data_IF_332228421520
#
_entry.id   IF_332228421520
#
_cell.length_a   1.000
_cell.length_b   1.000
_cell.length_c   1.000
_cell.angle_alpha   90.00
_cell.angle_beta   90.00
_cell.angle_gamma   90.00
#
_symmetry.space_group_name_H-M   'P 1'
#
loop_
_entity.id
_entity.type
_entity.pdbx_description
1 polymer ?
#
# COMPACT_ATOMS: atom_id res chain seq x y z
N UNK A 1 -9.91 -5.04 -2.59
CA UNK A 1 -8.67 -4.22 -2.89
C UNK A 1 -8.35 -3.76 -1.36
N UNK A 2 -8.41 -2.44 -0.75
CA UNK A 2 -7.37 -1.73 0.11
C UNK A 2 -8.47 -2.54 1.71
N UNK A 3 -9.86 -2.47 1.63
CA UNK A 3 -10.60 -2.10 2.64
C UNK A 3 -10.25 -3.84 3.31
N UNK A 4 -10.49 -4.79 2.51
CA UNK A 4 -9.99 -6.24 2.82
C UNK A 4 -8.46 -6.37 3.64
N UNK A 5 -7.47 -5.46 3.52
CA UNK A 5 -6.17 -5.87 4.08
C UNK A 5 -6.51 -4.68 5.19
N UNK A 6 -6.98 -3.74 5.52
CA UNK A 6 -7.46 -2.92 6.95
C UNK A 6 -8.26 -4.25 7.38
N UNK A 7 -9.07 -5.11 7.22
CA UNK A 7 -9.43 -6.00 7.44
C UNK A 7 -9.05 -7.10 8.09
N UNK A 8 -8.17 -7.67 7.37
CA UNK A 8 -7.29 -8.95 7.59
C UNK A 8 -6.65 -8.60 9.31
N UNK A 9 -5.93 -7.24 9.30
CA UNK A 9 -5.01 -6.68 10.27
C UNK A 9 -6.15 -6.66 11.47
N UNK A 10 -7.41 -6.19 11.26
CA UNK A 10 -8.22 -6.38 12.36
C UNK A 10 -8.98 -7.12 13.61
N UNK A 11 -8.91 -8.21 12.58
CA UNK A 11 -9.13 -9.76 13.09
C UNK A 11 -8.93 -10.98 12.52
N UNK A 12 -7.57 -10.47 12.10
CA UNK A 12 -7.00 -12.29 12.47
C UNK A 12 -7.76 -13.54 11.81
N UNK A 13 -8.58 -13.08 10.82
CA UNK A 13 -9.53 -13.62 10.28
C UNK A 13 -9.19 -14.72 8.38
N UNK A 14 -8.63 -15.63 8.55
CA UNK A 14 -8.75 -16.75 7.08
C UNK A 14 -9.96 -16.34 5.84
N UNK A 15 -10.84 -15.16 6.18
CA UNK A 15 -11.95 -14.85 5.50
C UNK A 15 -11.35 -13.60 4.02
N UNK A 16 -10.35 -13.34 4.69
CA UNK A 16 -9.86 -12.15 3.29
C UNK A 16 -8.89 -12.71 2.84
N UNK A 17 -7.96 -13.28 3.10
CA UNK A 17 -7.41 -14.04 1.89
C UNK A 17 -7.79 -14.36 0.50
N UNK A 18 -8.79 -14.99 0.22
CA UNK A 18 -9.44 -14.97 -1.10
C UNK A 18 -9.77 -13.22 -1.75
N UNK A 19 -10.01 -12.44 -1.10
CA UNK A 19 -10.33 -11.04 -2.01
C UNK A 19 -8.70 -10.47 -2.22
N UNK A 20 -7.84 -10.40 -0.96
CA UNK A 20 -6.65 -10.01 -1.78
C UNK A 20 -6.01 -10.87 -2.66
N UNK A 21 -6.02 -12.34 -2.84
CA UNK A 21 -5.86 -13.41 -4.10
C UNK A 21 -6.67 -12.78 -5.13
N UNK A 22 -7.85 -12.41 -5.39
CA UNK A 22 -8.57 -12.00 -6.50
C UNK A 22 -7.49 -11.00 -6.87
N UNK A 23 -7.44 -9.89 -6.05
CA UNK A 23 -6.78 -8.74 -6.27
C UNK A 23 -5.68 -8.92 -6.83
N UNK A 24 -4.42 -10.36 -6.26
CA UNK A 24 -3.07 -10.02 -6.46
C UNK A 24 -3.40 -10.67 -8.19
N UNK A 25 -4.20 -11.44 -8.54
CA UNK A 25 -4.53 -12.17 -9.58
C UNK A 25 -5.05 -11.35 -10.92
N UNK A 26 -5.84 -10.42 -10.63
CA UNK A 26 -5.91 -9.24 -11.20
C UNK A 26 -4.74 -8.33 -11.69
N UNK A 27 -3.60 -8.25 -10.63
CA UNK A 27 -2.83 -7.46 -10.79
C UNK A 27 -1.55 -8.16 -11.97
N UNK A 28 -1.58 -9.64 -11.37
CA UNK A 28 -0.64 -10.73 -12.28
C UNK A 28 -1.13 -10.36 -13.62
N UNK A 29 -2.66 -10.28 -13.60
CA UNK A 29 -2.79 -9.90 -15.66
C UNK A 29 -2.27 -9.21 -15.98
N UNK A 30 -2.47 -7.95 -15.11
CA UNK A 30 -2.02 -6.50 -15.79
C UNK A 30 -0.44 -6.52 -15.77
N UNK A 31 0.33 -6.87 -15.02
CA UNK A 31 1.67 -7.31 -15.18
C UNK A 31 1.88 -7.79 -16.42
N UNK A 32 1.19 -9.07 -17.04
CA UNK A 32 1.58 -9.82 -17.69
C UNK A 32 1.53 -9.32 -19.43
N UNK A 33 0.31 -8.80 -19.15
CA UNK A 33 -0.31 -7.78 -20.39
C UNK A 33 0.65 -6.30 -20.56
N UNK A 34 1.84 -6.28 -20.18
CA UNK A 34 2.88 -5.49 -20.26
C UNK A 34 2.93 -3.86 -19.78
N UNK A 35 2.07 -3.89 -18.85
CA UNK A 35 1.63 -2.55 -18.21
C UNK A 35 2.72 -2.12 -17.42
N UNK A 36 3.64 -1.14 -17.42
CA UNK A 36 4.94 -0.38 -16.42
C UNK A 36 4.51 0.06 -15.42
N UNK A 37 2.77 -0.33 -15.03
CA UNK A 37 2.50 0.10 -14.22
C UNK A 37 1.10 -0.53 -12.76
N UNK A 38 2.68 -1.32 -12.79
CA UNK A 38 2.14 -2.41 -11.31
C UNK A 38 3.00 -2.79 -10.07
N UNK A 39 4.81 -2.23 -10.62
CA UNK A 39 5.29 -2.38 -9.55
C UNK A 39 4.71 -1.94 -7.95
N UNK A 40 4.63 -0.18 -8.50
CA UNK A 40 4.14 -0.02 -6.91
C UNK A 40 3.38 -1.14 -6.08
N UNK A 41 2.15 -1.77 -7.05
CA UNK A 41 1.44 -2.69 -5.98
C UNK A 41 1.46 -4.21 -5.23
N UNK A 42 2.64 -4.32 -6.07
CA UNK A 42 3.62 -5.62 -5.99
C UNK A 42 4.63 -5.42 -4.56
N UNK A 43 5.33 -3.91 -4.51
CA UNK A 43 6.01 -3.74 -3.51
C UNK A 43 5.51 -3.09 -2.41
N UNK A 44 4.04 -2.85 -2.19
CA UNK A 44 2.92 -2.71 -1.51
C UNK A 44 2.74 -3.74 -0.90
N UNK A 45 2.47 -4.80 -1.63
CA UNK A 45 2.06 -6.30 -1.15
C UNK A 45 2.91 -7.02 -0.70
N UNK A 46 4.06 -6.84 -0.79
CA UNK A 46 5.20 -7.66 -0.25
C UNK A 46 5.53 -6.84 0.68
N UNK A 47 5.25 -5.80 1.01
CA UNK A 47 5.43 -4.89 2.36
C UNK A 47 4.42 -5.50 3.80
N UNK A 48 2.94 -5.59 3.18
CA UNK A 48 1.88 -6.10 3.87
C UNK A 48 2.73 -7.50 4.19
N UNK A 49 2.78 -8.44 3.41
CA UNK A 49 3.33 -10.04 3.58
C UNK A 49 4.32 -9.93 4.37
N UNK A 50 5.40 -8.91 4.55
CA UNK A 50 6.59 -9.09 5.38
C UNK A 50 6.05 -8.61 7.23
N UNK A 51 5.17 -7.31 6.76
CA UNK A 51 4.49 -7.01 8.01
C UNK A 51 3.45 -8.06 8.74
N UNK A 52 3.21 -8.82 8.01
CA UNK A 52 2.41 -10.53 8.57
C UNK A 52 3.34 -11.38 9.43
N UNK A 53 4.83 -11.39 9.09
CA UNK A 53 5.41 -12.49 8.85
C UNK A 53 6.24 -11.87 9.85
N UNK A 54 6.07 -10.32 10.46
CA UNK A 54 7.22 -9.73 11.44
C UNK A 54 8.00 -9.28 11.24
N UNK A 55 8.74 -9.32 9.79
CA UNK A 55 9.69 -8.57 9.16
C UNK A 55 9.64 -7.40 8.65
N UNK A 56 10.00 -6.49 9.89
CA UNK A 56 9.78 -5.34 10.03
C UNK A 56 10.82 -4.33 9.05
N UNK A 57 11.98 -4.59 9.21
CA UNK A 57 12.68 -3.98 8.49
C UNK A 57 12.33 -4.09 6.76
N UNK A 58 12.77 -4.93 6.63
CA UNK A 58 12.08 -5.25 5.13
C UNK A 58 10.74 -4.71 4.52
N UNK A 59 9.58 -4.98 6.00
CA UNK A 59 8.50 -4.29 5.27
C UNK A 59 8.47 -2.61 5.37
N UNK A 60 9.27 -2.07 6.16
CA UNK A 60 9.29 -0.61 6.40
C UNK A 60 9.79 -0.50 4.80
N UNK A 61 11.26 -0.58 3.59
CA UNK A 61 12.12 -0.48 3.08
C UNK A 61 10.99 -0.92 1.94
N UNK A 62 10.01 -2.29 1.67
CA UNK A 62 9.06 -2.08 0.83
C UNK A 62 7.91 -1.46 0.51
N UNK A 63 7.60 -0.49 1.47
CA UNK A 63 6.65 0.35 2.01
C UNK A 63 7.40 1.96 1.37
N UNK A 64 8.79 2.02 1.65
CA UNK A 64 9.23 3.23 0.66
C UNK A 64 9.28 2.81 -0.71
N UNK A 65 9.54 2.07 -1.03
CA UNK A 65 9.93 1.30 -2.64
C UNK A 65 8.58 1.44 -2.98
N UNK A 66 7.52 1.45 -2.79
CA UNK A 66 6.31 1.30 -3.08
C UNK A 66 5.93 3.12 -3.63
N UNK A 67 6.45 3.65 -2.51
CA UNK A 67 5.50 4.83 -2.78
C UNK A 67 6.69 5.87 -3.66
N UNK A 68 8.15 5.54 -3.84
CA UNK A 68 8.70 5.77 -4.67
C UNK A 68 8.67 5.12 -6.41
N UNK A 69 8.05 3.83 -6.39
CA UNK A 69 7.74 3.90 -7.65
C UNK A 69 5.89 4.47 -8.45
N UNK A 70 5.55 4.51 -6.97
CA UNK A 70 4.33 5.35 -7.40
C UNK A 70 4.34 6.62 -7.86
N UNK A 71 5.75 7.63 -7.33
CA UNK A 71 5.73 8.57 -7.57
C UNK A 71 6.61 8.76 -9.21
N UNK A 72 7.29 7.63 -9.14
CA UNK A 72 7.89 7.91 -10.50
C UNK A 72 7.01 8.03 -11.65
N UNK A 73 5.41 7.33 -11.19
CA UNK A 73 4.52 7.07 -12.42
C UNK A 73 3.50 8.26 -12.32
N UNK A 74 4.06 8.69 -11.83
CA UNK A 74 2.82 10.45 -10.92
C UNK A 74 1.28 9.44 -10.50
N UNK A 75 1.60 8.45 -10.14
CA UNK A 75 0.13 7.69 -9.50
C UNK A 75 0.06 8.79 -8.23
N UNK A 76 -0.67 9.61 -8.37
CA UNK A 76 -0.53 10.43 -6.83
C UNK A 76 -1.96 9.36 -6.05
N UNK A 77 -2.88 9.15 -6.70
CA UNK A 77 -3.72 8.06 -6.12
C UNK A 77 -3.02 7.02 -5.10
N UNK A 78 -2.23 6.37 -6.24
CA UNK A 78 -1.77 5.04 -5.20
C UNK A 78 -0.31 5.41 -4.78
N UNK A 79 0.39 6.56 -4.85
CA UNK A 79 1.19 7.38 -3.41
C UNK A 79 0.66 7.56 -1.89
N UNK A 80 -0.60 7.91 -2.54
CA UNK A 80 -1.77 8.58 -0.98
C UNK A 80 -1.76 6.79 -0.38
N UNK A 81 -2.47 6.18 -1.10
CA UNK A 81 -2.61 4.78 -0.49
C UNK A 81 -1.27 4.10 0.20
N UNK A 82 -0.47 4.05 -0.71
CA UNK A 82 0.83 3.74 0.04
C UNK A 82 1.29 4.29 1.42
N UNK A 83 1.50 5.55 1.31
CA UNK A 83 1.15 6.14 2.22
C UNK A 83 0.28 6.16 3.63
N UNK A 84 -1.11 5.97 3.39
CA UNK A 84 -1.66 5.57 4.21
C UNK A 84 -1.43 4.17 4.69
N UNK A 85 -0.96 3.05 4.38
CA UNK A 85 -0.33 1.35 4.30
C UNK A 85 0.18 1.68 5.31
N UNK A 86 2.10 2.66 4.83
CA UNK A 86 3.15 2.83 5.95
C UNK A 86 2.52 3.40 7.38
N UNK A 87 1.55 4.57 7.23
CA UNK A 87 0.91 5.11 8.57
C UNK A 87 0.50 3.52 9.43
N UNK A 88 -0.71 2.56 9.05
CA UNK A 88 -0.61 1.59 9.59
C UNK A 88 0.24 1.11 10.16
N UNK A 89 1.31 0.82 9.40
CA UNK A 89 2.05 -0.18 9.97
C UNK A 89 3.12 0.61 10.75
N UNK A 90 3.15 1.65 10.97
CA UNK A 90 4.39 2.93 11.91
C UNK A 90 3.17 2.86 13.24
N UNK A 91 2.15 2.79 13.04
CA UNK A 91 1.32 2.84 13.98
C UNK A 91 1.13 2.19 14.92
N UNK A 92 1.12 0.43 14.22
CA UNK A 92 0.91 -0.75 15.25
C UNK A 92 2.43 -1.21 15.52
N UNK A 93 3.20 -0.86 15.06
CA UNK A 93 4.47 -0.99 15.85
C UNK A 93 4.81 0.32 16.73
N UNK A 94 4.14 0.99 16.86
CA UNK A 94 4.08 2.12 18.37
C UNK A 94 5.00 3.06 18.02
N UNK A 95 5.36 3.40 15.89
CA UNK A 95 6.10 4.50 16.06
C UNK A 95 5.35 6.36 15.41
N UNK A 96 5.80 7.09 16.37
CA UNK A 96 5.25 8.55 15.94
C UNK A 96 5.16 8.82 14.08
N UNK A 97 6.46 7.95 13.76
CA UNK A 97 6.04 8.28 11.83
C UNK A 97 4.32 8.03 11.62
N UNK A 98 3.93 7.77 11.85
CA UNK A 98 2.84 7.41 11.47
C UNK A 98 2.07 8.71 11.43
N UNK A 99 1.93 9.68 12.16
CA UNK A 99 1.59 10.58 11.88
C UNK A 99 1.94 11.70 10.64
N UNK A 100 3.13 11.42 10.57
CA UNK A 100 3.78 11.97 9.19
C UNK A 100 3.20 10.95 7.90
N UNK A 101 3.01 9.69 7.94
CA UNK A 101 2.38 9.46 6.86
C UNK A 101 1.28 9.65 6.58
N UNK A 102 0.37 9.86 7.51
CA UNK A 102 -1.07 9.92 7.28
C UNK A 102 -1.56 11.60 6.66
N UNK A 103 -0.25 12.20 7.55
CA UNK A 103 -0.08 14.08 6.84
C UNK A 103 0.05 13.79 5.37
N UNK A 104 0.95 13.26 5.35
CA UNK A 104 1.46 13.13 3.72
C UNK A 104 0.45 12.30 2.91
N UNK A 105 -0.33 11.44 2.95
CA UNK A 105 -1.56 11.09 2.07
C UNK A 105 -2.40 11.72 2.37
N UNK A 106 -2.67 12.08 3.15
CA UNK A 106 -4.19 13.33 2.97
C UNK A 106 -3.88 14.47 1.90
N UNK A 107 -2.29 15.21 2.21
CA UNK A 107 -1.57 15.92 0.91
C UNK A 107 -1.66 15.42 -0.20
N UNK A 108 -1.56 14.17 -0.39
CA UNK A 108 -1.75 13.92 -2.05
C UNK A 108 -3.09 13.57 -2.20
N UNK A 109 -4.24 12.59 -1.75
CA UNK A 109 -5.50 12.82 -2.39
C UNK A 109 -5.94 14.42 -1.90
N UNK A 110 -5.57 15.67 -1.62
CA UNK A 110 -6.20 16.87 -1.73
C UNK A 110 -5.16 17.27 -3.53
N UNK A 111 -4.01 16.66 -3.41
CA UNK A 111 -3.65 16.94 -4.88
C UNK A 111 -4.58 16.11 -5.94
N UNK A 112 -4.71 15.01 -5.53
CA UNK A 112 -4.82 14.04 -6.73
C UNK A 112 -7.00 14.71 -6.88
N UNK A 113 -7.67 15.58 -5.71
CA UNK A 113 -8.83 15.88 -5.47
C UNK A 113 -8.87 17.26 -6.46
N UNK A 114 -7.46 18.25 -6.57
CA UNK A 114 -7.56 19.37 -7.00
C UNK A 114 -6.91 18.86 -8.36
N UNK A 115 -6.69 17.99 -9.01
CA UNK A 115 -6.25 17.45 -10.75
C UNK A 115 -7.46 17.01 -11.35
N UNK A 116 -8.30 16.65 -10.58
CA UNK A 116 -9.78 15.94 -11.30
C UNK A 116 -11.10 17.12 -11.46
N UNK A 117 -10.76 18.46 -11.42
CA UNK A 117 -11.82 19.37 -11.52
C UNK A 117 -11.47 20.45 -12.94
#
# INVERSE_FOLDING_TARGET
GLISLTMAHKTRQMKWSRVASEAVSKLEYFVQIGKVNCEHRLLLLKAETQSLMGEEEEASNNYKLAIAAAEKNDFIHEKAIAKERAGDFFLRNGDDRAAQYYGEAHASYLQWGAQGK
#
